data_IF_882516786471
#
_entry.id   IF_882516786471
#
_cell.length_a   1.000
_cell.length_b   1.000
_cell.length_c   1.000
_cell.angle_alpha   90.00
_cell.angle_beta   90.00
_cell.angle_gamma   90.00
#
_symmetry.space_group_name_H-M   'P 1'
#
loop_
_entity.id
_entity.type
_entity.pdbx_description
1 polymer ?
#
# COMPACT_ATOMS: atom_id res chain seq x y z
N UNK A 1 -51.26 28.12 -13.47
CA UNK A 1 -51.89 26.54 -13.64
C UNK A 1 -50.74 25.95 -13.89
N UNK A 2 -50.44 25.22 -12.98
CA UNK A 2 -48.98 24.36 -12.95
C UNK A 2 -50.20 23.09 -12.21
N UNK A 3 -50.23 21.69 -12.96
CA UNK A 3 -50.73 20.33 -12.68
C UNK A 3 -49.32 19.97 -12.08
N UNK A 4 -49.35 19.42 -11.06
CA UNK A 4 -48.73 18.47 -10.54
C UNK A 4 -49.47 16.93 -10.79
N UNK A 5 -48.43 16.01 -11.47
CA UNK A 5 -48.93 15.13 -11.62
C UNK A 5 -48.05 13.89 -10.51
N UNK A 6 -49.00 13.43 -9.27
CA UNK A 6 -48.65 12.88 -8.37
C UNK A 6 -48.34 11.36 -9.07
N UNK A 7 -47.19 10.73 -9.10
CA UNK A 7 -47.14 8.95 -9.96
C UNK A 7 -47.85 8.21 -8.63
N UNK A 8 -49.05 7.51 -9.31
CA UNK A 8 -49.93 6.30 -8.48
C UNK A 8 -48.94 5.33 -8.57
N UNK A 9 -48.48 5.00 -7.34
CA UNK A 9 -47.53 3.49 -7.33
C UNK A 9 -48.39 2.67 -6.99
N UNK A 10 -48.22 1.76 -8.53
CA UNK A 10 -49.50 0.73 -8.80
C UNK A 10 -49.33 -0.75 -7.38
N UNK A 11 -50.01 -0.79 -6.89
CA UNK A 11 -50.13 -1.44 -5.90
C UNK A 11 -49.99 -3.13 -6.47
N UNK A 12 -50.45 -3.52 -8.04
CA UNK A 12 -49.66 -5.01 -8.24
C UNK A 12 -48.02 -5.21 -8.44
N UNK A 13 -47.47 -3.74 -8.48
CA UNK A 13 -45.82 -4.11 -8.38
C UNK A 13 -45.28 -4.36 -6.80
N UNK A 14 -46.15 -3.17 -6.27
CA UNK A 14 -45.40 -3.92 -4.41
C UNK A 14 -45.84 -5.04 -3.88
N UNK A 15 -47.24 -5.95 -4.70
CA UNK A 15 -47.65 -7.08 -4.30
C UNK A 15 -46.42 -8.17 -5.16
N UNK A 16 -45.98 -7.76 -5.88
CA UNK A 16 -44.88 -8.55 -7.08
C UNK A 16 -43.68 -8.79 -5.91
N UNK A 17 -43.09 -7.76 -5.80
CA UNK A 17 -41.67 -7.35 -5.01
C UNK A 17 -41.90 -8.18 -4.14
N UNK A 18 -43.20 -8.00 -2.83
CA UNK A 18 -43.79 -8.51 -1.69
C UNK A 18 -43.70 -10.56 -1.58
N UNK A 19 -43.76 -10.60 -3.27
CA UNK A 19 -44.09 -12.27 -3.11
C UNK A 19 -42.84 -12.83 -2.95
N UNK A 20 -42.08 -11.88 -4.17
CA UNK A 20 -40.51 -12.41 -4.26
C UNK A 20 -39.83 -12.45 -3.56
N UNK A 21 -39.63 -11.50 -2.21
CA UNK A 21 -38.98 -11.54 -1.27
C UNK A 21 -39.73 -12.43 -0.32
N UNK A 22 -40.97 -12.76 0.00
CA UNK A 22 -41.73 -13.90 0.31
C UNK A 22 -40.78 -15.05 0.15
N UNK A 23 -40.54 -15.53 -1.24
CA UNK A 23 -40.14 -16.87 -1.86
C UNK A 23 -38.70 -16.73 -1.25
N UNK A 24 -38.19 -16.04 -1.49
CA UNK A 24 -36.58 -15.81 -1.38
C UNK A 24 -36.65 -16.02 0.17
N UNK A 25 -36.74 -15.41 1.35
CA UNK A 25 -37.04 -16.10 2.50
C UNK A 25 -37.67 -17.48 2.81
N UNK A 26 -38.25 -18.07 2.37
CA UNK A 26 -39.41 -19.48 2.23
C UNK A 26 -38.69 -20.52 2.20
N UNK A 27 -37.55 -20.01 0.50
CA UNK A 27 -36.80 -20.89 0.28
C UNK A 27 -35.51 -20.76 0.34
N UNK A 28 -34.98 -19.98 1.66
CA UNK A 28 -33.44 -20.26 1.98
C UNK A 28 -32.43 -21.14 2.09
N UNK A 29 -33.53 -22.13 2.67
CA UNK A 29 -33.17 -23.44 3.13
C UNK A 29 -32.47 -24.05 2.51
N UNK A 30 -33.33 -24.09 1.24
CA UNK A 30 -32.86 -25.08 -0.12
C UNK A 30 -31.81 -24.98 -1.11
N UNK A 31 -31.29 -22.98 -0.77
CA UNK A 31 -30.10 -22.97 -1.29
C UNK A 31 -28.89 -22.60 -0.73
N UNK A 32 -29.19 -22.58 0.79
CA UNK A 32 -27.54 -22.66 1.52
C UNK A 32 -27.62 -24.40 2.00
N UNK A 33 -26.62 -25.02 1.83
CA UNK A 33 -26.32 -26.54 2.05
C UNK A 33 -25.88 -26.09 3.92
N UNK A 34 -26.79 -26.78 4.29
CA UNK A 34 -26.53 -26.95 5.77
C UNK A 34 -25.45 -27.02 6.52
N UNK A 35 -24.26 -27.12 6.91
CA UNK A 35 -23.34 -27.38 7.38
C UNK A 35 -23.64 -28.43 8.41
N UNK A 36 -22.37 -29.47 8.21
CA UNK A 36 -22.72 -30.99 8.53
C UNK A 36 -22.44 -30.25 10.25
N UNK A 37 -23.38 -31.08 11.12
CA UNK A 37 -23.54 -31.12 12.76
C UNK A 37 -22.68 -32.77 12.84
N UNK A 38 -21.06 -32.65 13.27
CA UNK A 38 -20.31 -33.29 14.18
C UNK A 38 -21.43 -34.18 14.65
N UNK A 39 -21.01 -35.27 14.82
CA UNK A 39 -22.28 -36.10 15.82
C UNK A 39 -20.98 -36.27 17.10
N UNK A 40 -21.54 -36.05 17.93
CA UNK A 40 -21.19 -35.97 19.78
C UNK A 40 -20.42 -37.40 20.07
N UNK A 41 -19.07 -37.73 20.08
CA UNK A 41 -18.37 -38.73 20.45
C UNK A 41 -17.90 -39.24 21.86
N UNK A 42 -18.54 -40.16 22.54
CA UNK A 42 -18.61 -39.91 23.98
C UNK A 42 -17.21 -40.42 24.36
N UNK A 43 -16.58 -39.52 24.88
CA UNK A 43 -14.93 -39.92 24.97
C UNK A 43 -15.06 -40.71 26.26
N UNK A 44 -14.11 -42.08 25.95
CA UNK A 44 -13.76 -43.03 26.96
C UNK A 44 -12.37 -42.69 26.99
N UNK A 45 -12.37 -42.41 28.23
CA UNK A 45 -11.10 -42.05 28.97
C UNK A 45 -9.67 -43.06 28.73
N UNK A 46 -8.67 -42.77 27.50
CA UNK A 46 -7.72 -43.34 27.35
C UNK A 46 -6.48 -42.67 27.90
N UNK A 47 -5.58 -42.89 28.57
CA UNK A 47 -4.36 -42.09 28.84
C UNK A 47 -3.48 -41.53 28.03
N UNK A 48 -3.33 -40.30 28.01
CA UNK A 48 -2.79 -39.45 27.21
C UNK A 48 -1.16 -39.88 27.17
N UNK A 49 -0.82 -40.39 26.06
CA UNK A 49 1.34 -40.28 25.55
C UNK A 49 1.51 -38.11 25.81
N UNK A 50 1.80 -38.04 27.03
CA UNK A 50 2.64 -36.89 26.83
C UNK A 50 3.13 -36.49 26.23
N UNK A 51 2.33 -35.45 24.84
CA UNK A 51 3.20 -34.99 23.90
C UNK A 51 4.86 -33.89 24.42
N UNK A 52 5.55 -34.76 23.76
CA UNK A 52 6.99 -33.90 24.20
C UNK A 52 6.75 -32.66 23.54
N UNK A 53 7.63 -31.47 24.61
CA UNK A 53 7.70 -30.51 23.43
C UNK A 53 8.52 -30.01 22.63
N UNK A 54 8.67 -29.34 21.59
CA UNK A 54 8.83 -29.62 19.97
C UNK A 54 10.61 -29.20 20.62
N UNK A 55 11.67 -29.87 20.01
CA UNK A 55 12.71 -30.01 20.74
C UNK A 55 13.65 -28.50 20.56
N UNK A 56 14.41 -27.47 21.44
CA UNK A 56 14.77 -26.34 21.30
C UNK A 56 15.35 -26.49 19.47
N UNK A 57 15.96 -27.15 19.05
CA UNK A 57 17.00 -27.44 18.15
C UNK A 57 16.38 -26.98 16.56
N UNK A 58 14.76 -27.06 16.98
CA UNK A 58 13.96 -27.10 15.76
C UNK A 58 13.29 -25.29 15.75
N UNK A 59 13.24 -24.59 16.80
CA UNK A 59 13.27 -23.02 16.63
C UNK A 59 14.82 -22.64 16.63
N UNK A 60 15.90 -22.97 17.22
CA UNK A 60 17.32 -22.40 16.70
C UNK A 60 17.44 -22.60 14.95
N UNK A 61 17.17 -23.55 14.62
CA UNK A 61 17.40 -23.99 13.11
C UNK A 61 16.60 -23.10 12.24
N UNK A 62 15.13 -23.07 12.60
CA UNK A 62 14.02 -21.72 11.56
C UNK A 62 14.40 -20.29 12.19
N UNK A 63 15.40 -20.08 13.35
CA UNK A 63 15.49 -18.57 13.42
C UNK A 63 17.14 -18.37 12.67
N UNK A 64 17.88 -19.65 12.07
CA UNK A 64 18.97 -19.04 11.71
C UNK A 64 18.82 -19.10 10.33
N UNK A 65 18.02 -19.82 9.72
CA UNK A 65 17.41 -20.03 8.50
C UNK A 65 16.74 -18.71 8.00
N UNK A 66 16.00 -18.46 8.67
CA UNK A 66 15.16 -16.63 8.49
C UNK A 66 16.13 -15.54 8.18
N UNK A 67 17.39 -15.91 9.14
CA UNK A 67 18.24 -14.99 9.11
C UNK A 67 19.52 -14.70 7.79
N UNK A 68 19.28 -16.07 7.84
CA UNK A 68 20.27 -16.26 6.41
C UNK A 68 19.30 -15.77 5.13
N UNK A 69 18.46 -16.11 4.95
CA UNK A 69 17.21 -15.53 3.76
C UNK A 69 17.70 -14.11 4.36
N UNK A 70 17.22 -13.44 5.23
CA UNK A 70 17.27 -12.02 5.58
C UNK A 70 18.75 -10.93 5.10
N UNK A 71 20.09 -12.10 5.31
CA UNK A 71 21.29 -11.39 4.64
C UNK A 71 21.42 -11.68 3.50
N UNK A 72 20.78 -12.84 2.77
CA UNK A 72 20.98 -12.83 0.98
C UNK A 72 20.23 -11.73 0.46
N UNK A 73 18.55 -12.09 0.93
CA UNK A 73 18.17 -10.79 0.12
C UNK A 73 18.45 -8.91 0.55
N UNK A 74 19.04 -8.71 1.87
CA UNK A 74 19.63 -7.55 1.93
C UNK A 74 21.09 -7.39 1.25
N UNK A 75 21.74 -8.33 1.00
CA UNK A 75 23.12 -8.37 -0.02
C UNK A 75 22.44 -8.47 -1.41
N UNK A 76 21.51 -8.45 -1.86
CA UNK A 76 21.60 -8.61 -3.49
C UNK A 76 21.81 -8.02 -3.98
N UNK A 77 22.48 -7.90 -5.13
CA UNK A 77 22.71 -6.84 -6.52
C UNK A 77 21.72 -5.37 -6.59
N UNK A 78 22.51 -4.33 -5.89
CA UNK A 78 21.05 -3.16 -6.21
C UNK A 78 20.39 -3.01 -4.78
N UNK A 79 20.60 -3.73 -3.94
CA UNK A 79 19.51 -3.46 -2.97
C UNK A 79 19.72 -2.17 -2.05
N UNK A 80 21.11 -2.13 -1.72
CA UNK A 80 21.40 -0.96 -1.25
C UNK A 80 21.61 0.72 -2.19
N UNK A 81 20.84 0.71 -3.19
CA UNK A 81 20.84 1.38 -4.09
C UNK A 81 18.84 2.50 -4.21
N UNK A 82 18.14 1.30 -3.49
CA UNK A 82 16.69 1.59 -3.07
C UNK A 82 16.11 1.70 -1.89
N UNK A 83 15.28 2.54 -2.04
CA UNK A 83 14.51 3.13 -0.47
C UNK A 83 13.23 2.96 -0.69
N UNK A 84 13.11 2.02 0.04
CA UNK A 84 11.17 1.91 -0.13
C UNK A 84 10.99 2.56 0.75
N UNK A 85 9.74 3.68 0.35
CA UNK A 85 9.04 4.28 1.32
C UNK A 85 7.48 4.23 1.18
N UNK A 86 7.29 3.60 2.49
CA UNK A 86 5.70 3.16 2.77
C UNK A 86 4.93 4.27 3.01
N UNK A 87 3.88 4.27 2.47
CA UNK A 87 2.47 5.16 2.98
C UNK A 87 1.67 4.26 3.61
N UNK A 88 1.00 4.49 4.86
CA UNK A 88 0.13 4.22 5.72
C UNK A 88 -0.77 5.43 6.30
N UNK A 89 -1.61 4.82 7.13
CA UNK A 89 -2.87 5.67 8.24
C UNK A 89 -2.43 5.07 9.48
N UNK A 90 -2.64 6.34 10.63
CA UNK A 90 -2.31 5.95 11.66
C UNK A 90 -3.45 5.19 12.46
N UNK A 91 -4.10 5.38 11.59
CA UNK A 91 -5.64 4.28 12.28
C UNK A 91 -5.58 3.14 12.00
N UNK A 92 -4.56 2.05 10.70
CA UNK A 92 -4.34 1.41 10.58
C UNK A 92 -2.96 0.29 10.61
N UNK A 93 -2.36 1.37 11.15
CA UNK A 93 -0.50 0.99 11.28
C UNK A 93 -0.31 -0.43 12.18
N UNK A 94 -0.88 -0.66 13.38
CA UNK A 94 -0.80 -1.89 13.83
C UNK A 94 -1.20 -3.10 13.55
N UNK A 95 -2.30 -2.99 12.21
CA UNK A 95 -2.69 -4.30 11.30
C UNK A 95 -1.88 -4.51 10.63
N UNK A 96 -1.77 -3.51 9.27
CA UNK A 96 -1.21 -3.24 8.15
C UNK A 96 0.69 -3.40 8.36
N UNK A 97 1.11 -2.37 8.80
CA UNK A 97 2.90 -2.53 9.34
C UNK A 97 3.49 -4.02 9.33
N UNK A 98 2.92 -4.15 10.80
CA UNK A 98 3.86 -5.72 11.30
C UNK A 98 4.37 -5.99 10.23
N UNK A 99 3.50 -6.79 9.01
CA UNK A 99 4.37 -7.94 8.23
C UNK A 99 5.02 -7.42 7.53
N UNK A 100 5.11 -6.06 6.83
CA UNK A 100 6.26 -5.32 6.10
C UNK A 100 7.70 -5.31 7.04
N UNK A 101 7.38 -5.36 8.05
CA UNK A 101 9.10 -4.92 8.81
C UNK A 101 9.45 -6.60 8.98
N UNK A 102 9.10 -7.45 8.67
CA UNK A 102 9.27 -9.26 9.28
C UNK A 102 9.37 -9.89 7.90
N UNK A 103 9.10 -9.13 6.74
CA UNK A 103 9.48 -9.34 5.31
C UNK A 103 10.01 -8.64 4.44
N UNK A 104 9.17 -7.57 3.79
CA UNK A 104 10.39 -6.91 2.69
C UNK A 104 11.22 -6.06 3.66
N UNK A 105 11.16 -5.36 4.83
CA UNK A 105 12.42 -4.44 5.42
C UNK A 105 13.41 -4.73 6.30
N UNK A 106 13.17 -6.13 6.11
CA UNK A 106 14.38 -6.74 6.27
C UNK A 106 15.24 -7.25 5.04
N UNK A 107 14.76 -6.68 3.89
CA UNK A 107 15.33 -7.12 2.83
C UNK A 107 16.11 -5.57 2.22
N UNK A 108 15.98 -4.69 2.81
CA UNK A 108 16.14 -2.98 2.19
C UNK A 108 17.28 -2.48 3.19
N UNK A 109 17.97 -1.71 2.89
CA UNK A 109 18.99 -1.15 3.88
C UNK A 109 18.50 0.15 4.09
N UNK A 110 17.87 1.49 3.28
CA UNK A 110 17.03 2.21 2.89
C UNK A 110 15.43 1.96 3.31
N UNK A 111 14.70 2.67 4.24
CA UNK A 111 13.20 2.99 4.34
C UNK A 111 12.92 4.13 4.88
N UNK A 112 11.66 4.53 4.31
CA UNK A 112 11.02 5.60 5.32
C UNK A 112 9.09 5.16 5.16
N UNK A 113 8.85 5.17 6.59
CA UNK A 113 7.48 4.96 6.83
C UNK A 113 7.42 6.61 7.45
N UNK A 114 5.67 6.71 6.93
CA UNK A 114 4.73 7.86 6.67
C UNK A 114 3.45 7.63 7.25
N UNK A 115 2.97 8.29 8.07
CA UNK A 115 1.49 8.12 8.59
C UNK A 115 1.07 9.51 8.77
N UNK A 116 -0.18 9.78 9.31
CA UNK A 116 -0.85 10.80 9.41
C UNK A 116 -0.41 11.07 10.93
N UNK A 117 0.42 10.77 11.72
CA UNK A 117 1.08 10.72 13.02
C UNK A 117 2.30 10.34 13.12
N UNK A 118 3.33 11.38 13.79
CA UNK A 118 4.60 11.00 14.09
C UNK A 118 4.10 10.10 15.63
N UNK A 119 5.28 8.69 15.17
CA UNK A 119 5.21 8.08 16.51
C UNK A 119 6.62 7.03 16.14
N UNK A 120 6.53 5.92 16.93
CA UNK A 120 7.76 5.08 17.01
C UNK A 120 6.76 3.65 17.20
N UNK A 121 7.20 2.51 16.37
CA UNK A 121 6.18 1.67 16.15
C UNK A 121 7.50 0.59 16.86
N UNK A 122 7.90 -0.53 17.88
CA UNK A 122 9.02 -0.70 18.10
C UNK A 122 10.38 0.10 17.77
N UNK A 123 11.49 -0.06 17.22
CA UNK A 123 12.61 0.62 17.13
C UNK A 123 12.18 1.36 15.54
N UNK A 124 10.98 1.19 14.69
CA UNK A 124 10.85 1.94 13.63
C UNK A 124 10.87 3.55 14.15
N UNK A 125 11.15 4.77 13.52
CA UNK A 125 10.47 6.32 13.09
C UNK A 125 9.45 5.80 12.24
N UNK A 126 8.42 6.59 12.37
CA UNK A 126 7.45 6.47 11.31
C UNK A 126 6.98 8.58 11.22
N UNK A 127 6.97 8.49 10.41
CA UNK A 127 6.98 10.06 10.10
C UNK A 127 5.73 10.50 9.64
N UNK A 128 5.02 11.71 10.45
CA UNK A 128 3.84 12.35 10.20
C UNK A 128 4.53 12.91 8.13
N UNK A 129 3.47 12.70 7.25
CA UNK A 129 3.74 12.58 6.23
C UNK A 129 2.79 14.07 5.87
N UNK A 130 2.05 14.49 6.59
CA UNK A 130 1.64 15.99 6.87
C UNK A 130 2.27 17.30 7.84
N UNK A 131 3.62 16.43 8.12
CA UNK A 131 4.17 18.03 9.16
C UNK A 131 4.98 18.85 8.54
N UNK A 132 5.05 19.26 6.92
CA UNK A 132 5.45 19.97 6.51
C UNK A 132 3.83 21.00 5.65
N UNK A 133 2.68 20.11 5.90
CA UNK A 133 1.57 21.07 5.33
C UNK A 133 1.11 22.41 6.15
N UNK A 134 0.91 23.29 5.48
CA UNK A 134 0.58 24.38 5.98
C UNK A 134 -0.38 24.28 7.33
N UNK A 135 -0.43 25.56 7.99
CA UNK A 135 -1.16 25.36 9.42
C UNK A 135 -2.39 26.08 9.01
N UNK A 136 -2.76 26.71 7.99
CA UNK A 136 -4.02 27.04 7.18
C UNK A 136 -4.63 25.69 7.05
N UNK A 137 -3.93 24.44 6.25
CA UNK A 137 -4.99 23.49 5.32
C UNK A 137 -5.10 23.13 7.08
N UNK A 138 -4.29 22.81 7.81
CA UNK A 138 -4.61 21.90 8.97
C UNK A 138 -5.59 21.66 9.85
N UNK A 139 -5.93 23.40 10.03
CA UNK A 139 -6.88 24.58 10.99
C UNK A 139 -8.15 24.08 10.26
N UNK A 140 -8.17 24.70 9.26
CA UNK A 140 -9.65 25.30 8.72
C UNK A 140 -10.18 24.10 7.46
N UNK A 141 -9.24 23.49 6.65
CA UNK A 141 -9.83 22.75 5.70
C UNK A 141 -10.79 21.23 5.94
N UNK A 142 -11.41 20.62 5.48
CA UNK A 142 -12.55 19.89 5.99
C UNK A 142 -11.90 18.42 5.46
N UNK A 143 -11.30 18.36 4.50
CA UNK A 143 -10.14 16.76 4.80
C UNK A 143 -9.12 16.66 5.93
N UNK A 144 -8.97 17.81 6.72
CA UNK A 144 -8.40 17.59 7.92
C UNK A 144 -8.43 17.54 9.51
N UNK A 145 -10.07 17.42 9.24
CA UNK A 145 -10.88 17.15 10.42
C UNK A 145 -10.61 15.84 11.20
N UNK A 146 -10.28 14.95 9.86
CA UNK A 146 -9.71 13.94 10.32
C UNK A 146 -8.44 13.92 11.45
N UNK A 147 -7.64 14.34 10.33
CA UNK A 147 -5.99 14.38 10.97
C UNK A 147 -6.41 15.63 12.63
N UNK A 148 -7.04 16.64 12.55
CA UNK A 148 -7.01 16.85 13.75
C UNK A 148 -7.77 15.98 14.95
N UNK A 149 -8.48 15.00 14.67
CA UNK A 149 -9.14 13.83 15.50
C UNK A 149 -8.00 13.23 15.59
N UNK A 150 -7.70 12.70 14.64
CA UNK A 150 -6.07 11.53 15.36
C UNK A 150 -5.44 12.27 15.76
N UNK A 151 -4.71 13.59 16.20
CA UNK A 151 -3.73 14.42 16.95
C UNK A 151 -4.55 14.75 18.21
N UNK A 152 -5.89 14.63 18.52
CA UNK A 152 -6.45 14.81 19.70
C UNK A 152 -6.40 13.06 20.16
N UNK A 153 -7.49 12.66 19.80
CA UNK A 153 -6.23 10.99 20.29
C UNK A 153 -5.26 10.59 20.75
N UNK A 154 -4.36 10.82 20.20
CA UNK A 154 -3.13 10.90 20.42
C UNK A 154 -2.12 11.76 21.08
N UNK A 155 -3.13 12.58 21.67
CA UNK A 155 -3.03 13.55 22.87
C UNK A 155 -3.37 13.35 24.14
N UNK A 156 -4.91 12.44 23.85
CA UNK A 156 -5.74 12.09 25.20
C UNK A 156 -5.06 10.60 25.20
N UNK A 157 -4.22 9.89 25.02
CA UNK A 157 -3.65 8.05 25.19
C UNK A 157 -4.78 7.56 24.44
N UNK A 158 -5.60 7.83 23.38
CA UNK A 158 -7.23 6.93 23.58
C UNK A 158 -6.43 6.38 22.34
N UNK A 159 -7.16 5.35 21.91
CA UNK A 159 -7.16 4.07 20.73
C UNK A 159 -7.57 4.64 19.71
N UNK A 160 -6.36 5.02 18.64
CA UNK A 160 -6.45 6.10 16.90
C UNK A 160 -6.55 4.98 15.90
N UNK A 161 -6.81 3.35 16.52
CA UNK A 161 -7.36 2.50 15.60
C UNK A 161 -8.91 2.86 15.31
N UNK A 162 -9.29 2.95 16.46
CA UNK A 162 -11.50 3.01 16.44
C UNK A 162 -11.73 4.19 15.41
N UNK A 163 -10.56 4.57 15.18
CA UNK A 163 -11.05 5.75 13.96
C UNK A 163 -10.66 5.15 12.69
N UNK A 164 -10.58 3.97 12.25
CA UNK A 164 -10.20 3.43 11.05
C UNK A 164 -11.73 3.75 10.32
N UNK A 165 -11.55 4.15 9.08
CA UNK A 165 -12.75 4.40 7.97
C UNK A 165 -12.32 4.94 7.07
N UNK A 166 -13.96 5.50 6.48
CA UNK A 166 -13.64 6.23 4.78
C UNK A 166 -13.20 8.05 5.00
N UNK A 167 -12.84 8.34 6.01
CA UNK A 167 -12.43 9.27 6.50
C UNK A 167 -10.81 9.87 6.33
N UNK A 168 -9.92 8.27 6.87
CA UNK A 168 -8.50 8.97 5.74
C UNK A 168 -8.26 8.93 4.45
N UNK A 169 -9.10 8.60 3.48
CA UNK A 169 -9.16 8.37 2.23
C UNK A 169 -9.05 10.13 1.51
N UNK A 170 -9.80 10.91 2.36
CA UNK A 170 -9.72 12.43 1.91
C UNK A 170 -8.73 12.85 2.30
N UNK A 171 -7.97 13.05 3.53
CA UNK A 171 -6.79 13.42 4.14
C UNK A 171 -5.62 12.53 3.25
N UNK A 172 -5.63 11.51 2.57
CA UNK A 172 -4.23 10.74 1.77
C UNK A 172 -4.02 11.15 0.60
N UNK A 173 -4.73 11.89 -0.11
CA UNK A 173 -4.20 12.65 -1.24
C UNK A 173 -2.71 14.04 -0.40
N UNK A 174 -3.11 14.15 0.33
CA UNK A 174 -2.43 15.20 1.04
C UNK A 174 -0.75 14.90 1.54
N UNK A 175 -0.33 13.46 1.19
CA UNK A 175 0.56 12.93 1.79
C UNK A 175 1.71 13.14 0.68
N UNK A 176 1.14 12.79 -0.54
CA UNK A 176 2.21 12.18 -1.58
C UNK A 176 3.36 12.93 -2.05
N UNK A 177 2.74 14.29 -2.38
CA UNK A 177 3.82 15.93 -2.52
C UNK A 177 4.64 15.76 -1.50
N UNK A 178 4.54 15.93 0.13
CA UNK A 178 5.41 16.08 0.81
C UNK A 178 6.19 14.90 1.34
N UNK A 179 5.52 13.85 0.42
CA UNK A 179 6.19 12.35 1.15
C UNK A 179 7.80 12.28 -0.07
N UNK A 180 7.30 12.58 -0.88
CA UNK A 180 8.42 12.85 -2.35
C UNK A 180 9.48 13.55 -2.06
N UNK A 181 9.30 15.08 -1.23
CA UNK A 181 10.21 16.06 -0.80
C UNK A 181 11.22 15.72 0.55
N UNK A 182 10.27 15.02 1.54
CA UNK A 182 10.80 14.07 2.85
C UNK A 182 12.07 13.21 2.08
N UNK A 183 11.21 12.46 1.53
CA UNK A 183 12.37 11.04 1.39
C UNK A 183 13.64 11.10 0.64
N UNK A 184 13.44 12.69 -0.17
CA UNK A 184 14.81 12.88 -0.84
C UNK A 184 15.76 13.25 0.04
N UNK A 185 15.04 14.64 1.08
CA UNK A 185 15.78 15.06 1.65
C UNK A 185 16.83 13.92 2.71
N UNK A 186 15.79 13.47 3.36
CA UNK A 186 16.44 11.97 3.90
C UNK A 186 16.72 10.83 3.77
N UNK A 187 16.98 10.69 2.74
CA UNK A 187 18.06 9.38 1.44
C UNK A 187 19.37 9.78 1.81
N UNK A 188 19.89 9.13 1.48
CA UNK A 188 21.46 8.73 1.58
C UNK A 188 21.65 9.03 0.12
N UNK A 189 22.82 9.74 0.17
CA UNK A 189 23.46 9.47 -1.49
C UNK A 189 23.72 8.67 -2.56
N UNK A 190 23.78 7.70 -1.55
CA UNK A 190 23.73 6.10 -2.38
C UNK A 190 22.30 5.71 -3.15
N UNK A 191 21.52 6.22 -2.90
CA UNK A 191 20.03 5.94 -2.98
C UNK A 191 19.58 6.36 -4.34
N UNK A 192 19.37 5.80 -5.25
CA UNK A 192 19.37 5.64 -6.50
C UNK A 192 17.49 5.95 -6.94
N UNK A 193 16.98 5.04 -6.43
CA UNK A 193 15.41 4.87 -6.44
C UNK A 193 14.82 4.86 -5.02
N UNK A 194 13.60 5.77 -5.23
CA UNK A 194 12.71 5.12 -4.25
C UNK A 194 11.32 4.76 -4.90
N UNK A 195 11.00 3.66 -3.56
CA UNK A 195 10.13 2.77 -4.55
C UNK A 195 9.10 3.35 -3.38
N UNK A 196 8.09 3.91 -3.70
CA UNK A 196 6.94 4.39 -3.01
C UNK A 196 5.56 2.95 -3.50
N UNK A 197 5.21 3.11 -2.18
CA UNK A 197 4.51 1.59 -1.76
C UNK A 197 3.12 1.95 -0.67
N UNK A 198 2.13 1.30 -1.00
CA UNK A 198 0.97 1.83 0.87
C UNK A 198 1.27 0.61 1.33
N UNK A 199 0.31 0.65 2.56
CA UNK A 199 1.05 -0.67 3.37
C UNK A 199 0.18 -2.25 3.09
N UNK A 200 -0.79 -1.88 1.88
CA UNK A 200 -1.55 -3.06 1.39
C UNK A 200 -1.04 -3.13 0.14
N UNK A 201 -0.19 -2.53 -0.89
CA UNK A 201 1.06 -3.39 -1.21
C UNK A 201 1.82 -4.29 -1.38
N UNK A 202 2.11 -5.13 -2.06
CA UNK A 202 2.87 -6.38 -1.65
C UNK A 202 4.14 -5.71 -2.57
N UNK A 203 5.32 -6.48 -2.58
CA UNK A 203 6.54 -6.07 -3.62
C UNK A 203 7.25 -7.44 -3.72
N UNK A 204 6.86 -7.60 -4.87
CA UNK A 204 8.57 -8.83 -5.36
C UNK A 204 9.91 -8.00 -5.41
N UNK A 205 10.52 -8.35 -4.01
CA UNK A 205 12.08 -7.95 -4.00
C UNK A 205 12.77 -8.26 -5.10
N UNK A 206 12.81 -9.57 -5.19
CA UNK A 206 13.85 -9.97 -6.39
C UNK A 206 13.86 -8.86 -7.96
N UNK A 207 12.27 -9.48 -7.88
CA UNK A 207 12.08 -9.00 -9.25
C UNK A 207 12.01 -7.36 -9.41
N UNK A 208 11.80 -6.69 -8.19
CA UNK A 208 12.09 -4.99 -8.52
C UNK A 208 13.51 -4.87 -8.17
N UNK A 209 14.70 -5.38 -7.87
CA UNK A 209 15.70 -5.43 -7.82
C UNK A 209 16.45 -5.82 -9.63
N UNK A 210 16.31 -7.03 -9.98
CA UNK A 210 16.21 -7.24 -11.62
C UNK A 210 15.68 -6.23 -12.73
N UNK A 211 14.43 -5.27 -12.48
CA UNK A 211 13.96 -4.05 -13.43
C UNK A 211 14.81 -3.42 -12.83
N UNK A 212 14.82 -2.46 -11.65
CA UNK A 212 15.70 -1.32 -11.14
C UNK A 212 17.30 -1.59 -11.72
N UNK A 213 18.06 -3.07 -12.01
CA UNK A 213 19.35 -3.12 -12.35
C UNK A 213 19.12 -3.21 -14.10
N UNK A 214 18.42 -2.78 -14.90
CA UNK A 214 18.37 -2.99 -16.40
C UNK A 214 18.02 -1.60 -16.89
N UNK A 215 17.49 -0.29 -15.81
CA UNK A 215 17.07 0.78 -15.87
C UNK A 215 18.44 1.95 -15.59
N UNK A 216 18.86 3.10 -16.24
CA UNK A 216 19.86 4.40 -16.03
C UNK A 216 19.41 5.35 -14.70
N UNK A 217 19.98 4.75 -13.55
CA UNK A 217 19.33 6.07 -12.73
C UNK A 217 19.43 7.40 -12.68
N UNK A 218 20.17 7.53 -13.56
CA UNK A 218 20.98 8.95 -13.77
C UNK A 218 19.90 9.77 -14.85
N UNK A 219 18.94 9.12 -15.35
CA UNK A 219 17.69 9.53 -16.25
C UNK A 219 16.81 9.89 -15.28
N UNK A 220 16.31 11.16 -15.94
CA UNK A 220 14.67 11.28 -14.90
C UNK A 220 13.43 10.23 -15.31
N UNK A 221 13.18 9.25 -14.56
CA UNK A 221 12.24 8.60 -14.72
C UNK A 221 11.50 8.44 -13.43
N UNK A 222 10.05 8.50 -13.97
CA UNK A 222 8.98 8.02 -13.31
C UNK A 222 8.24 6.49 -13.91
N UNK A 223 8.05 5.66 -12.75
CA UNK A 223 7.52 4.35 -13.34
C UNK A 223 6.46 4.05 -12.89
N UNK A 224 4.97 3.29 -13.37
CA UNK A 224 3.84 3.04 -12.50
C UNK A 224 3.14 2.27 -13.47
N UNK A 225 1.83 1.73 -12.64
CA UNK A 225 0.93 1.64 -13.33
C UNK A 225 0.05 2.56 -13.89
N UNK A 226 -0.20 3.11 -14.85
CA UNK A 226 -0.74 4.32 -15.39
C UNK A 226 -2.25 4.29 -15.53
N UNK A 227 -2.73 5.25 -14.47
CA UNK A 227 -4.29 5.77 -14.44
C UNK A 227 -4.42 7.44 -15.27
N UNK A 228 -5.50 7.64 -15.34
CA UNK A 228 -6.32 8.90 -16.31
C UNK A 228 -6.87 9.80 -15.24
N UNK A 229 -7.02 11.17 -14.74
CA UNK A 229 -7.62 11.91 -14.45
C UNK A 229 -7.89 13.30 -15.25
N UNK A 230 -8.97 13.52 -16.10
CA UNK A 230 -8.86 14.89 -16.81
C UNK A 230 -7.46 14.33 -17.78
N UNK A 231 -6.59 14.85 -18.20
CA UNK A 231 -5.77 15.26 -19.27
C UNK A 231 -4.49 14.89 -18.94
N UNK A 232 -4.42 14.51 -17.35
CA UNK A 232 -3.02 14.09 -16.67
C UNK A 232 -2.85 12.29 -16.35
N UNK A 233 -2.65 11.97 -16.94
CA UNK A 233 -1.68 10.81 -17.05
C UNK A 233 -0.46 10.60 -16.11
N UNK A 234 -0.94 9.41 -15.03
CA UNK A 234 -0.17 9.34 -13.73
C UNK A 234 0.00 8.07 -13.01
N UNK A 235 0.54 7.68 -12.44
CA UNK A 235 1.08 6.39 -11.69
C UNK A 235 0.36 6.23 -10.43
N UNK A 236 -0.74 5.34 -10.56
CA UNK A 236 -1.57 4.61 -9.66
C UNK A 236 -0.74 4.30 -8.22
N UNK A 237 -1.35 5.50 -7.03
CA UNK A 237 -0.35 5.42 -6.33
C UNK A 237 -0.67 3.98 -4.71
N UNK A 238 -1.78 3.57 -4.99
CA UNK A 238 -1.76 2.21 -4.35
C UNK A 238 -1.07 0.94 -5.37
N UNK A 239 -1.07 1.50 -6.87
CA UNK A 239 -0.48 0.01 -6.79
C UNK A 239 1.23 -0.05 -6.90
N UNK A 240 1.59 1.35 -6.06
CA UNK A 240 3.40 1.96 -6.17
C UNK A 240 3.75 2.21 -6.85
N UNK A 241 4.61 3.11 -6.78
CA UNK A 241 5.37 3.54 -8.10
C UNK A 241 7.19 3.73 -7.74
N UNK A 242 7.50 4.41 -8.50
CA UNK A 242 9.24 4.40 -8.71
C UNK A 242 9.37 5.67 -9.21
N UNK A 243 10.47 6.51 -8.53
CA UNK A 243 10.94 7.47 -8.99
C UNK A 243 12.30 7.60 -8.58
N UNK A 244 13.47 7.90 -9.80
CA UNK A 244 14.57 7.65 -9.90
C UNK A 244 15.38 9.06 -9.58
N UNK A 245 16.21 9.12 -8.72
CA UNK A 245 17.35 10.28 -7.37
C UNK A 245 16.99 11.34 -8.74
N UNK A 246 17.66 11.10 -9.92
CA UNK A 246 17.04 12.13 -10.89
C UNK A 246 16.37 13.04 -11.00
N UNK A 247 15.18 12.36 -11.29
CA UNK A 247 13.38 12.73 -11.29
C UNK A 247 13.00 13.99 -10.06
N UNK A 248 13.61 13.18 -8.53
CA UNK A 248 13.34 14.01 -7.44
C UNK A 248 14.05 14.97 -7.48
N UNK A 249 15.28 15.10 -7.98
CA UNK A 249 16.17 15.92 -7.92
C UNK A 249 15.83 17.02 -8.66
N UNK A 250 15.17 16.68 -9.76
CA UNK A 250 14.20 18.16 -10.62
C UNK A 250 13.15 18.89 -9.96
N UNK A 251 12.52 17.88 -9.27
CA UNK A 251 11.46 18.45 -8.47
C UNK A 251 12.13 19.23 -7.26
N UNK A 252 13.15 18.64 -6.55
CA UNK A 252 13.32 20.02 -5.68
C UNK A 252 14.23 21.33 -6.48
N UNK A 253 14.94 20.67 -6.63
CA UNK A 253 15.90 22.08 -7.77
C UNK A 253 14.87 23.06 -8.02
N UNK A 254 13.42 22.43 -8.52
CA UNK A 254 12.50 23.55 -8.98
C UNK A 254 11.72 24.28 -7.92
N UNK A 255 11.74 23.39 -7.14
CA UNK A 255 10.95 23.83 -5.33
C UNK A 255 11.99 25.19 -5.02
N UNK A 256 13.41 24.58 -4.92
CA UNK A 256 14.28 25.69 -4.53
C UNK A 256 14.44 26.80 -5.59
N UNK A 257 14.08 26.93 -6.82
CA UNK A 257 14.33 28.15 -7.37
C UNK A 257 12.97 28.78 -7.54
N UNK A 258 12.30 28.25 -7.31
CA UNK A 258 10.61 29.01 -6.90
C UNK A 258 10.63 30.13 -5.82
N UNK A 259 11.60 29.27 -4.52
CA UNK A 259 11.26 29.53 -3.12
C UNK A 259 9.88 28.37 -2.45
N UNK A 260 10.67 27.69 -1.50
CA UNK A 260 10.21 26.35 -1.04
C UNK A 260 8.48 26.83 -0.36
N UNK A 261 8.30 27.62 0.35
CA UNK A 261 7.03 28.13 0.48
C UNK A 261 6.33 28.69 -0.73
N UNK A 262 6.53 29.11 -1.63
CA UNK A 262 5.75 30.24 -2.89
C UNK A 262 5.25 28.58 -3.86
N UNK A 263 6.53 27.57 -3.69
CA UNK A 263 6.24 26.24 -4.51
C UNK A 263 4.95 25.17 -3.80
N UNK A 264 5.49 25.31 -2.08
CA UNK A 264 4.57 24.28 -1.34
C UNK A 264 2.94 24.83 -1.63
N UNK A 265 2.95 26.27 -1.29
CA UNK A 265 1.19 26.74 -1.16
C UNK A 265 0.66 26.52 -2.69
N UNK A 266 1.88 26.64 -3.70
CA UNK A 266 0.80 26.80 -4.95
C UNK A 266 0.15 24.83 -5.05
N UNK A 267 0.94 23.99 -4.51
CA UNK A 267 0.56 22.65 -4.85
C UNK A 267 -0.10 22.34 -3.43
N UNK A 268 0.15 22.60 -2.17
CA UNK A 268 -1.04 22.23 -1.41
C UNK A 268 -2.44 23.10 -2.05
N UNK A 269 -2.57 24.11 -2.46
CA UNK A 269 -4.01 24.30 -3.34
C UNK A 269 -4.72 23.97 -4.43
N UNK A 270 -3.27 23.14 -5.12
CA UNK A 270 -4.10 22.23 -6.34
C UNK A 270 -4.36 21.07 -5.66
N UNK A 271 -3.53 20.59 -4.56
CA UNK A 271 -3.98 19.42 -3.56
C UNK A 271 -5.78 19.32 -3.29
N UNK A 272 -5.47 20.62 -2.79
CA UNK A 272 -7.35 21.01 -2.09
C UNK A 272 -8.00 20.94 -3.13
N UNK A 273 -7.70 20.87 -4.32
CA UNK A 273 -8.64 21.24 -5.50
C UNK A 273 -8.94 19.74 -6.48
N UNK A 274 -8.19 18.96 -6.08
CA UNK A 274 -7.96 17.20 -6.53
C UNK A 274 -8.40 16.51 -6.37
N UNK A 275 -9.39 15.49 -6.25
CA UNK A 275 -9.52 14.26 -5.79
C UNK A 275 -8.29 13.57 -5.12
N UNK A 276 -7.06 13.68 -5.92
CA UNK A 276 -6.29 11.83 -5.89
C UNK A 276 -4.77 12.91 -5.75
N UNK A 277 -3.86 12.50 -4.94
CA UNK A 277 -2.68 13.06 -4.77
C UNK A 277 -1.46 12.51 -5.52
N UNK A 278 -1.59 11.33 -5.73
CA UNK A 278 -0.92 10.67 -7.11
C UNK A 278 -0.89 11.57 -8.69
N UNK A 279 -1.93 11.94 -8.75
CA UNK A 279 -2.31 12.66 -9.81
C UNK A 279 -1.34 14.02 -10.07
N UNK A 280 -1.43 14.93 -8.69
CA UNK A 280 -0.94 16.01 -8.02
C UNK A 280 0.31 15.71 -8.21
N UNK A 281 0.86 14.97 -7.61
CA UNK A 281 2.46 14.14 -7.35
C UNK A 281 2.98 14.17 -9.39
N UNK A 282 2.23 13.34 -10.08
CA UNK A 282 2.45 14.00 -11.26
C UNK A 282 2.59 14.86 -12.11
N UNK A 283 1.55 15.76 -12.19
CA UNK A 283 1.72 17.40 -12.62
C UNK A 283 2.87 17.93 -11.90
N UNK A 284 3.58 17.66 -10.72
CA UNK A 284 4.24 17.94 -10.49
C UNK A 284 6.05 17.76 -11.15
N UNK A 285 5.79 16.30 -11.75
CA UNK A 285 6.93 15.82 -12.19
C UNK A 285 6.93 15.98 -13.56
N UNK A 286 5.60 16.04 -14.21
CA UNK A 286 5.49 17.06 -15.65
C UNK A 286 6.04 18.65 -15.80
N UNK A 287 5.99 19.25 -14.72
CA UNK A 287 6.10 20.60 -15.00
C UNK A 287 7.69 20.47 -14.60
N UNK A 288 8.40 19.51 -14.75
CA UNK A 288 9.87 19.74 -14.64
C UNK A 288 10.18 18.56 -15.39
N UNK A 289 9.49 18.49 -16.75
CA UNK A 289 9.52 17.65 -17.93
C UNK A 289 9.96 16.16 -17.55
N UNK A 290 9.12 15.17 -16.71
CA UNK A 290 9.76 14.01 -16.02
C UNK A 290 7.69 13.65 -16.30
N UNK A 291 7.66 12.86 -17.17
CA UNK A 291 6.33 12.00 -17.55
C UNK A 291 6.68 10.27 -17.32
N UNK A 292 5.55 10.31 -17.21
CA UNK A 292 5.04 8.94 -16.30
C UNK A 292 5.66 7.76 -17.73
N UNK A 293 6.45 7.06 -17.40
CA UNK A 293 6.82 5.71 -18.10
C UNK A 293 5.79 4.76 -17.68
N UNK A 294 5.31 4.27 -18.35
CA UNK A 294 4.02 2.75 -17.72
C UNK A 294 4.73 1.66 -17.71
N UNK A 295 4.85 1.45 -16.39
CA UNK A 295 5.56 0.31 -16.02
C UNK A 295 4.23 -1.39 -15.85
N UNK A 296 2.87 -1.16 -15.94
CA UNK A 296 1.65 -1.84 -16.19
C UNK A 296 2.64 -3.33 -17.51
N UNK A 297 2.26 -4.05 -17.43
CA UNK A 297 0.81 -5.03 -16.05
C UNK A 297 2.79 -5.33 -14.87
N UNK A 298 4.37 -5.09 -14.99
CA UNK A 298 5.09 -5.58 -14.19
C UNK A 298 4.48 -4.70 -12.74
N UNK A 299 4.17 -3.33 -12.92
CA UNK A 299 3.77 -2.17 -11.93
C UNK A 299 1.81 -2.67 -11.71
N UNK A 300 1.88 -2.83 -11.04
CA UNK A 300 0.35 -3.21 -11.23
C UNK A 300 -0.62 -3.17 -10.21
N UNK A 301 -2.17 -3.12 -10.05
CA UNK A 301 -2.91 -2.89 -8.64
C UNK A 301 -3.91 -3.64 -8.40
N UNK A 302 -3.98 -4.68 -9.15
CA UNK A 302 -4.76 -6.08 -9.29
C UNK A 302 -4.09 -6.38 -7.75
N UNK A 303 -5.43 -7.32 -7.32
CA UNK A 303 -5.06 -8.47 -6.41
C UNK A 303 -4.36 -9.66 -7.11
N UNK A 304 -4.06 -10.34 -6.14
CA UNK A 304 -3.67 -11.57 -6.84
C UNK A 304 -4.46 -13.05 -7.39
N UNK A 305 -6.17 -12.61 -6.94
CA UNK A 305 -6.92 -13.52 -7.16
C UNK A 305 -7.88 -12.96 -8.17
N UNK A 306 -7.61 -11.83 -8.40
CA UNK A 306 -8.37 -10.99 -9.95
C UNK A 306 -7.20 -11.18 -11.23
N UNK A 307 -6.02 -11.54 -10.96
CA UNK A 307 -5.23 -11.35 -12.22
C UNK A 307 -6.10 -12.40 -13.57
N UNK A 308 -6.23 -11.88 -14.37
CA UNK A 308 -6.67 -12.56 -15.30
C UNK A 308 -5.49 -13.40 -15.69
N UNK A 309 -6.06 -14.93 -16.90
CA UNK A 309 -5.11 -15.56 -17.23
C UNK A 309 -4.72 -15.05 -19.17
N UNK A 310 -4.47 -13.94 -19.35
CA UNK A 310 -3.82 -13.22 -20.46
C UNK A 310 -2.17 -14.04 -20.42
N UNK A 311 -1.63 -13.51 -21.69
CA UNK A 311 0.07 -13.26 -21.71
C UNK A 311 0.32 -12.50 -21.67
N UNK A 312 -0.46 -11.37 -21.17
CA UNK A 312 0.12 -10.21 -20.78
C UNK A 312 0.93 -10.33 -19.12
N UNK A 313 -0.16 -10.46 -18.45
CA UNK A 313 -0.22 -10.63 -17.15
C UNK A 313 0.53 -11.82 -16.94
N UNK A 314 -0.06 -13.09 -17.31
CA UNK A 314 0.98 -14.61 -16.60
C UNK A 314 1.99 -14.38 -17.67
N UNK A 315 2.66 -13.98 -18.23
CA UNK A 315 4.25 -13.96 -18.42
C UNK A 315 4.50 -12.91 -18.15
N UNK A 316 4.42 -12.09 -17.31
CA UNK A 316 5.35 -10.67 -17.21
C UNK A 316 5.55 -11.22 -15.43
N UNK A 317 6.89 -10.61 -15.18
CA UNK A 317 7.28 -10.76 -13.93
C UNK A 317 6.98 -9.65 -13.24
N UNK A 318 5.59 -9.86 -12.26
CA UNK A 318 4.73 -8.94 -11.44
C UNK A 318 6.27 -8.36 -10.32
N UNK A 319 6.05 -7.13 -10.09
CA UNK A 319 6.48 -6.44 -8.67
C UNK A 319 5.86 -6.49 -7.93
N UNK A 320 4.43 -5.49 -8.11
CA UNK A 320 3.95 -5.39 -7.53
C UNK A 320 2.22 -5.87 -7.21
N UNK A 321 1.63 -5.59 -6.33
CA UNK A 321 0.18 -6.28 -5.88
C UNK A 321 -0.47 -5.29 -5.14
N UNK A 322 -1.51 -4.94 -5.68
CA UNK A 322 -2.42 -4.00 -4.12
C UNK A 322 -3.23 -4.67 -3.68
N UNK A 323 -4.39 -4.01 -2.63
CA UNK A 323 -5.42 -4.37 -1.65
C UNK A 323 -5.18 -6.28 -1.13
N UNK A 324 -3.60 -6.19 -0.57
CA UNK A 324 -3.26 -7.34 -0.03
C UNK A 324 -3.31 -7.52 1.27
N UNK A 325 -3.91 -8.23 2.01
CA UNK A 325 -4.23 -7.99 3.51
C UNK A 325 -2.65 -8.55 3.86
N UNK A 326 -2.22 -8.48 5.36
CA UNK A 326 -1.05 -8.71 5.87
C UNK A 326 -1.16 -10.13 5.72
N UNK A 327 -2.19 -11.21 5.85
CA UNK A 327 -2.01 -12.66 6.15
C UNK A 327 -1.68 -12.93 4.29
N UNK A 328 -2.22 -12.32 2.92
CA UNK A 328 -1.66 -12.63 1.73
C UNK A 328 -0.63 -11.95 1.48
N UNK A 329 0.38 -11.10 1.78
CA UNK A 329 1.07 -10.39 1.80
C UNK A 329 2.20 -11.35 2.21
N UNK A 330 2.21 -12.25 3.80
CA UNK A 330 3.43 -13.31 4.47
C UNK A 330 3.12 -14.03 3.38
N UNK A 331 1.87 -14.76 2.79
CA UNK A 331 2.31 -16.01 1.92
C UNK A 331 2.37 -15.49 0.46
N UNK A 332 2.61 -14.53 0.05
CA UNK A 332 3.33 -14.10 -0.99
C UNK A 332 5.20 -14.06 -0.92
N UNK A 333 5.00 -13.85 0.45
CA UNK A 333 6.08 -13.33 0.26
C UNK A 333 7.13 -14.44 0.94
N UNK A 334 6.47 -15.71 1.55
CA UNK A 334 7.43 -17.24 1.60
C UNK A 334 7.45 -17.70 0.07
N UNK A 335 5.81 -17.64 -1.09
CA UNK A 335 6.34 -18.61 -1.48
C UNK A 335 7.43 -17.94 -2.73
N UNK A 336 7.66 -16.10 -2.54
CA UNK A 336 8.85 -15.69 -3.33
C UNK A 336 10.07 -16.46 -2.73
N UNK A 337 9.90 -16.32 -1.34
CA UNK A 337 11.30 -16.58 -0.67
C UNK A 337 11.49 -18.17 -1.37
N UNK A 338 10.89 -19.15 -1.14
CA UNK A 338 11.10 -20.80 -1.46
C UNK A 338 11.60 -20.77 -2.82
N UNK A 339 10.37 -19.60 -3.72
CA UNK A 339 10.67 -19.67 -5.26
C UNK A 339 12.26 -19.36 -5.57
N UNK A 340 12.97 -18.48 -5.05
CA UNK A 340 14.61 -18.05 -4.95
C UNK A 340 14.75 -19.04 -4.62
N UNK A 341 15.07 -19.70 -3.38
CA UNK A 341 15.92 -20.88 -2.82
C UNK A 341 15.89 -21.61 -3.83
N UNK A 342 14.84 -22.26 -4.66
CA UNK A 342 14.74 -23.07 -5.08
C UNK A 342 15.50 -22.91 -6.87
N UNK A 343 15.72 -21.63 -7.26
CA UNK A 343 15.61 -21.06 -8.43
C UNK A 343 16.68 -20.12 -8.59
N UNK A 344 17.82 -20.21 -7.23
CA UNK A 344 19.00 -19.05 -7.66
C UNK A 344 19.81 -19.72 -8.59
N UNK A 345 20.02 -20.65 -9.56
CA UNK A 345 20.89 -21.32 -10.56
C UNK A 345 20.01 -20.47 -12.00
N UNK A 346 19.15 -19.59 -12.06
CA UNK A 346 18.48 -19.24 -12.58
C UNK A 346 18.51 -17.52 -12.61
N UNK A 347 18.75 -16.87 -11.70
CA UNK A 347 19.03 -15.68 -11.11
C UNK A 347 20.44 -14.84 -11.44
N UNK A 348 21.56 -15.76 -11.80
CA UNK A 348 22.68 -15.43 -12.19
C UNK A 348 22.74 -14.97 -13.13
N UNK A 349 23.03 -13.42 -13.30
CA UNK A 349 23.12 -12.57 -14.88
C UNK A 349 23.94 -13.48 -15.88
#
# INVERSE_FOLDING_TARGET
>A
MATSSAGVFNASKLAIIFALVCSLYLFRDIWLPSSPTTPAVHATATSTPQSAAPAETDLTLNHTLATQDAANCLNAPGADRVMIVLKTGASEIYEKLPTHLITLFRCTHHYLIFSDLPQTYADYQIHDALATVSDTYKNDHEDFKFYRKLQKYHREGQDVAKLKGDQGWNLDKWKFLPMMHESYRLASPDVDWFVYIEADTSVSWTNLLQFLGRMDPTKPLYLGAQNVVGPTTFAHGGSGYIVSRAAAKKIEDRRHKIGVKKYDDRWELSTSLSCCGDEVTARALIEVDVELTPSWPRIQGERVHTLDWTKGHWCTPAITWHHVTPSQLDSMWRFQSEWVKKNVSLLKP
#
